data_IF_985669822654
#
_entry.id   IF_985669822654
#
_cell.length_a   1.000
_cell.length_b   1.000
_cell.length_c   1.000
_cell.angle_alpha   90.00
_cell.angle_beta   90.00
_cell.angle_gamma   90.00
#
_symmetry.space_group_name_H-M   'P 1'
#
loop_
_entity.id
_entity.type
_entity.pdbx_description
1 polymer ?
#
# COMPACT_ATOMS: atom_id res chain seq x y z
N UNK A 1 -6.36 -4.60 -36.45
CA UNK A 1 -5.89 -4.98 -35.09
C UNK A 1 -5.00 -6.37 -35.33
N UNK A 2 -3.72 -5.91 -34.84
CA UNK A 2 -2.50 -7.17 -34.84
C UNK A 2 -3.53 -8.37 -33.64
N UNK A 3 -4.56 -9.06 -34.08
CA UNK A 3 -4.58 -10.28 -33.14
C UNK A 3 -3.36 -11.15 -31.83
N UNK A 4 -2.72 -10.57 -31.08
CA UNK A 4 -1.77 -10.87 -29.74
C UNK A 4 -2.03 -12.30 -30.01
N UNK A 5 -1.02 -13.04 -29.94
CA UNK A 5 -0.88 -14.67 -30.07
C UNK A 5 -1.28 -14.77 -28.64
N UNK A 6 -2.03 -15.84 -28.39
CA UNK A 6 -2.30 -16.23 -27.12
C UNK A 6 -1.32 -16.62 -26.17
N UNK A 7 -0.26 -17.08 -26.78
CA UNK A 7 1.24 -17.56 -26.27
C UNK A 7 1.58 -16.45 -25.95
N UNK A 8 2.05 -15.23 -26.78
CA UNK A 8 2.27 -14.00 -25.95
C UNK A 8 1.59 -13.02 -24.99
N UNK A 9 0.26 -13.21 -24.92
CA UNK A 9 -0.51 -13.12 -23.98
C UNK A 9 -0.03 -13.92 -22.48
N UNK A 10 0.05 -15.08 -22.48
CA UNK A 10 0.25 -15.46 -21.91
C UNK A 10 2.08 -15.71 -21.06
N UNK A 11 3.21 -15.51 -21.68
CA UNK A 11 4.27 -15.18 -21.62
C UNK A 11 4.12 -13.36 -20.87
N UNK A 12 3.22 -12.44 -21.15
CA UNK A 12 3.59 -11.40 -20.80
C UNK A 12 2.55 -11.27 -19.51
N UNK A 13 1.86 -12.07 -19.43
CA UNK A 13 0.89 -12.38 -17.80
C UNK A 13 1.72 -13.00 -16.96
N UNK A 14 2.44 -13.55 -17.32
CA UNK A 14 3.94 -14.95 -16.12
C UNK A 14 5.03 -13.01 -16.31
N UNK A 15 5.39 -12.66 -16.77
CA UNK A 15 6.68 -11.54 -17.01
C UNK A 15 6.06 -10.42 -16.00
N UNK A 16 4.38 -10.26 -16.17
CA UNK A 16 4.09 -8.96 -15.36
C UNK A 16 4.05 -9.04 -14.04
N UNK A 17 3.61 -10.36 -13.38
CA UNK A 17 3.07 -11.24 -12.09
C UNK A 17 4.96 -11.28 -11.76
N UNK A 18 5.69 -11.99 -12.21
CA UNK A 18 7.38 -11.55 -11.61
C UNK A 18 7.65 -10.32 -11.36
N UNK A 19 7.69 -9.46 -12.14
CA UNK A 19 7.91 -8.09 -12.15
C UNK A 19 7.32 -7.29 -10.93
N UNK A 20 6.46 -7.66 -10.71
CA UNK A 20 5.66 -6.86 -9.63
C UNK A 20 5.92 -7.29 -8.44
N UNK A 21 5.85 -8.45 -8.49
CA UNK A 21 6.82 -9.38 -6.98
C UNK A 21 7.47 -8.79 -6.68
N UNK A 22 8.78 -8.76 -7.35
CA UNK A 22 10.04 -8.28 -7.57
C UNK A 22 10.21 -6.45 -6.93
N UNK A 23 8.94 -6.08 -7.43
CA UNK A 23 9.48 -4.65 -7.05
C UNK A 23 8.33 -3.95 -5.89
N UNK A 24 8.55 -4.29 -4.52
CA UNK A 24 7.30 -3.84 -3.98
C UNK A 24 7.36 -2.90 -3.37
N UNK A 25 6.68 -2.03 -2.42
CA UNK A 25 6.80 -0.77 -1.66
C UNK A 25 7.55 -1.84 -0.59
N UNK A 26 8.44 -0.95 -0.01
CA UNK A 26 9.45 -1.09 1.42
C UNK A 26 9.68 0.16 2.44
N UNK A 27 10.03 -0.21 3.04
CA UNK A 27 11.05 0.99 4.04
C UNK A 27 9.53 1.29 4.76
N UNK A 28 8.36 0.36 4.96
CA UNK A 28 7.06 0.47 5.51
C UNK A 28 7.39 1.07 6.99
N UNK A 29 6.88 1.92 7.17
CA UNK A 29 6.79 2.52 8.58
C UNK A 29 5.49 3.57 9.11
N UNK A 30 5.01 2.90 10.19
CA UNK A 30 3.78 4.15 11.03
C UNK A 30 4.19 4.67 12.11
N UNK A 31 3.91 5.83 11.74
CA UNK A 31 3.93 6.68 13.17
C UNK A 31 1.80 7.54 13.63
N UNK A 32 1.86 6.75 15.03
CA UNK A 32 0.61 7.48 15.47
C UNK A 32 0.59 8.60 16.01
N UNK A 33 0.16 9.62 15.71
CA UNK A 33 0.10 11.07 16.60
C UNK A 33 -1.14 11.36 16.81
N UNK A 34 -1.49 12.11 17.80
CA UNK A 34 -2.75 12.95 18.61
C UNK A 34 -3.02 13.81 18.34
N UNK A 35 -3.97 14.28 17.28
CA UNK A 35 -4.51 15.89 17.11
C UNK A 35 -5.94 16.10 17.11
N UNK A 36 -6.04 17.05 18.54
CA UNK A 36 -7.91 17.80 18.98
C UNK A 36 -8.51 16.19 19.22
N UNK A 37 -7.90 15.35 19.98
CA UNK A 37 -8.83 14.04 20.68
C UNK A 37 -8.63 13.08 19.44
N UNK A 38 -8.11 13.11 18.54
CA UNK A 38 -8.03 11.88 17.54
C UNK A 38 -6.69 11.85 17.21
N UNK A 39 -6.57 9.88 16.78
CA UNK A 39 -5.28 9.72 16.54
C UNK A 39 -5.33 10.03 15.32
N UNK A 40 -4.45 10.44 14.40
CA UNK A 40 -3.69 9.56 13.08
C UNK A 40 -2.42 8.70 12.94
N UNK A 41 -2.99 7.87 11.86
CA UNK A 41 -1.85 7.06 11.28
C UNK A 41 -1.40 8.20 9.87
N UNK A 42 0.37 8.38 10.05
CA UNK A 42 1.26 8.45 9.01
C UNK A 42 1.70 7.11 8.75
N UNK A 43 1.43 6.60 7.33
CA UNK A 43 2.18 5.82 6.98
C UNK A 43 2.67 5.96 5.80
N UNK A 44 4.28 5.93 6.19
CA UNK A 44 5.56 6.07 5.38
C UNK A 44 5.98 5.20 4.61
N UNK A 45 6.55 5.40 3.44
CA UNK A 45 6.88 4.10 2.87
C UNK A 45 8.24 4.34 0.99
N UNK A 46 8.98 3.82 1.04
CA UNK A 46 9.79 3.80 -0.14
C UNK A 46 9.02 2.79 -1.40
N UNK A 47 9.05 3.85 -2.61
CA UNK A 47 8.96 3.24 -3.94
C UNK A 47 10.10 2.17 -4.41
N UNK A 48 9.61 1.49 -5.62
CA UNK A 48 10.60 0.66 -6.12
C UNK A 48 11.26 1.78 -7.17
N UNK A 49 12.60 1.76 -7.36
CA UNK A 49 13.20 2.26 -8.28
C UNK A 49 13.03 2.54 -9.71
N UNK A 50 11.84 1.30 -10.40
CA UNK A 50 11.71 0.79 -11.50
C UNK A 50 10.25 2.39 -12.14
N UNK A 51 10.77 2.83 -13.19
CA UNK A 51 9.21 3.85 -13.72
C UNK A 51 7.94 2.92 -13.84
N UNK A 52 8.11 1.73 -14.10
CA UNK A 52 7.08 0.88 -14.20
C UNK A 52 5.52 1.00 -13.23
N UNK A 53 6.17 0.98 -12.38
CA UNK A 53 5.31 1.30 -10.81
C UNK A 53 4.93 2.67 -10.61
N UNK A 54 3.78 2.68 -10.32
CA UNK A 54 3.13 4.20 -10.25
C UNK A 54 2.03 4.21 -9.34
N UNK A 55 1.81 3.01 -8.97
CA UNK A 55 0.61 2.54 -8.14
C UNK A 55 0.67 1.93 -6.88
N UNK A 56 0.26 2.42 -5.66
CA UNK A 56 0.58 1.33 -4.52
C UNK A 56 -0.61 0.88 -3.68
N UNK A 57 -1.26 0.11 -3.40
CA UNK A 57 -1.87 0.19 -2.40
C UNK A 57 -1.45 -0.50 -0.78
N UNK A 58 -2.19 0.19 0.09
CA UNK A 58 -2.03 0.51 1.71
C UNK A 58 -3.39 -0.32 1.78
N UNK A 59 -2.85 -1.18 2.98
CA UNK A 59 -4.23 -1.45 3.55
C UNK A 59 -3.88 -1.80 5.19
N UNK A 60 -5.06 -1.53 5.92
CA UNK A 60 -4.74 -1.32 6.84
C UNK A 60 -5.60 -2.12 7.74
N UNK A 61 -6.06 -2.44 9.49
CA UNK A 61 -6.92 -2.89 9.79
C UNK A 61 -6.26 -2.31 11.41
N UNK A 62 -7.48 -2.09 12.74
CA UNK A 62 -6.78 -1.98 14.11
C UNK A 62 -6.39 -3.23 15.24
N UNK A 63 -7.22 -4.02 14.67
CA UNK A 63 -7.49 -5.56 15.13
C UNK A 63 -6.21 -6.62 14.69
N UNK A 64 -6.24 -6.39 13.65
CA UNK A 64 -5.63 -7.89 12.61
C UNK A 64 -4.33 -7.55 11.42
N UNK A 65 -3.45 -8.30 11.35
CA UNK A 65 -3.10 -8.19 10.34
C UNK A 65 -3.61 -7.94 8.62
N UNK A 66 -3.86 -7.34 8.16
CA UNK A 66 -5.00 -7.25 6.79
C UNK A 66 -4.24 -8.92 5.81
N UNK A 67 -5.03 -9.56 5.10
CA UNK A 67 -4.49 -10.68 4.27
C UNK A 67 -3.89 -10.10 2.73
N UNK A 68 -3.45 -10.89 2.02
CA UNK A 68 -3.19 -10.48 0.29
C UNK A 68 -3.61 -9.65 -0.36
N UNK A 69 -3.95 -8.49 -0.97
CA UNK A 69 -5.06 -8.33 -1.93
C UNK A 69 -5.78 -9.25 -2.53
N UNK A 70 -6.61 -9.68 -2.66
CA UNK A 70 -7.94 -10.69 -3.58
C UNK A 70 -8.22 -9.86 -4.48
N UNK A 71 -9.30 -9.71 -5.12
CA UNK A 71 -10.33 -9.06 -6.20
C UNK A 71 -11.40 -9.09 -5.06
N UNK A 72 -11.26 -9.61 -4.27
CA UNK A 72 -12.53 -9.58 -3.20
C UNK A 72 -12.21 -8.73 -1.37
N UNK A 73 -10.56 -8.48 -1.95
CA UNK A 73 -10.19 -7.39 -0.41
C UNK A 73 -10.77 -6.36 -0.79
N UNK A 74 -10.38 -5.69 -2.63
CA UNK A 74 -10.48 -4.23 -2.73
C UNK A 74 -11.95 -3.85 -2.08
N UNK A 75 -13.46 -4.92 -1.69
CA UNK A 75 -14.35 -4.45 -1.00
C UNK A 75 -14.65 -5.24 -0.35
N UNK A 76 -13.75 -5.43 0.88
CA UNK A 76 -13.57 -5.82 2.18
C UNK A 76 -13.95 -4.29 2.96
N UNK A 77 -15.33 -4.15 3.84
CA UNK A 77 -15.29 -3.16 4.52
C UNK A 77 -14.29 -2.79 5.43
N UNK A 78 -13.77 -4.08 6.24
CA UNK A 78 -12.56 -4.15 7.60
C UNK A 78 -11.58 -3.48 7.10
N UNK A 79 -10.70 -4.05 5.79
CA UNK A 79 -10.06 -3.73 5.58
C UNK A 79 -9.76 -2.52 4.25
N UNK A 80 -9.71 -0.87 5.02
CA UNK A 80 -10.04 0.68 4.01
C UNK A 80 -8.90 0.24 2.94
N UNK A 81 -8.54 0.35 1.52
CA UNK A 81 -7.75 0.45 0.53
C UNK A 81 -7.18 1.95 0.49
N UNK A 82 -6.33 2.34 0.80
CA UNK A 82 -5.83 3.38 0.10
C UNK A 82 -5.11 3.54 -1.05
N UNK A 83 -5.42 3.74 -2.17
CA UNK A 83 -4.68 3.97 -3.16
C UNK A 83 -3.82 5.27 -2.95
N UNK A 84 -2.28 4.52 -3.68
CA UNK A 84 -1.47 5.81 -3.55
C UNK A 84 -0.66 5.96 -4.96
N UNK A 85 -0.54 7.24 -5.54
CA UNK A 85 -0.05 7.38 -6.90
C UNK A 85 1.63 8.14 -6.61
N UNK A 86 2.51 7.28 -7.54
CA UNK A 86 3.84 7.77 -7.23
C UNK A 86 3.75 8.46 -8.11
N UNK A 87 4.28 10.09 -7.42
CA UNK A 87 4.86 11.68 -8.22
C UNK A 87 5.94 11.45 -8.81
N UNK A 88 6.58 11.97 -9.94
CA UNK A 88 7.61 11.45 -10.80
C UNK A 88 8.68 11.74 -10.11
N UNK A 89 9.59 10.99 -10.08
CA UNK A 89 11.11 11.04 -9.35
C UNK A 89 11.16 10.89 -7.72
N UNK A 90 9.67 10.83 -7.07
CA UNK A 90 9.55 10.64 -5.68
C UNK A 90 9.94 8.96 -5.59
N UNK A 91 10.89 8.75 -4.56
CA UNK A 91 11.03 7.02 -4.45
C UNK A 91 10.92 6.96 -2.77
N UNK A 92 10.19 8.06 -1.72
CA UNK A 92 9.73 7.90 -0.42
C UNK A 92 8.87 9.02 -0.45
N UNK A 93 7.45 8.64 0.25
CA UNK A 93 6.33 8.87 0.28
C UNK A 93 5.17 8.55 1.50
N UNK A 94 4.21 9.41 1.53
CA UNK A 94 3.36 9.30 3.17
C UNK A 94 1.77 9.85 2.55
N UNK A 95 1.13 8.70 3.75
CA UNK A 95 -0.16 9.34 3.72
C UNK A 95 -0.41 9.13 5.31
N UNK A 96 -1.56 10.76 5.43
CA UNK A 96 -1.92 10.51 6.79
C UNK A 96 -2.91 10.67 7.12
N UNK A 97 -3.84 9.67 7.63
CA UNK A 97 -5.41 9.45 7.97
C UNK A 97 -5.79 9.21 9.71
N UNK A 98 -6.92 9.35 9.46
CA UNK A 98 -7.75 9.48 11.07
C UNK A 98 -7.77 7.83 10.99
N UNK A 99 -7.74 7.67 12.81
CA UNK A 99 -8.12 6.66 12.88
C UNK A 99 -8.95 6.36 14.00
N UNK A 100 -9.63 7.35 14.56
CA UNK A 100 -10.49 7.74 15.94
C UNK A 100 -9.71 7.28 16.99
N UNK A 101 -9.87 7.30 18.00
CA UNK A 101 -9.66 6.62 19.33
C UNK A 101 -8.56 5.64 19.39
N UNK A 102 -8.33 4.76 18.68
CA UNK A 102 -7.25 3.60 18.37
C UNK A 102 -6.11 3.68 18.18
N UNK A 103 -4.89 3.18 19.63
CA UNK A 103 -3.86 3.59 19.54
C UNK A 103 -2.61 2.58 18.93
N UNK A 104 -3.26 1.80 18.28
CA UNK A 104 -2.48 0.58 17.29
C UNK A 104 -3.21 0.34 15.48
N UNK A 105 -2.48 0.39 14.86
CA UNK A 105 -2.80 -0.20 13.46
C UNK A 105 -1.62 -0.91 13.26
N UNK A 106 -2.67 -2.40 12.26
CA UNK A 106 -1.51 -3.28 11.19
C UNK A 106 -1.19 -2.72 9.83
N UNK A 107 -0.27 -2.59 9.09
CA UNK A 107 -0.55 -2.12 7.93
C UNK A 107 0.06 -3.13 6.98
N UNK A 108 -0.17 -3.41 5.58
CA UNK A 108 0.37 -4.07 4.55
C UNK A 108 0.90 -3.16 3.52
N UNK A 109 1.48 -2.89 2.59
CA UNK A 109 1.68 -2.14 2.02
C UNK A 109 1.75 -2.92 0.32
N UNK A 110 1.48 -2.94 -1.12
CA UNK A 110 1.46 -3.54 -2.12
C UNK A 110 1.62 -2.34 -3.53
N UNK A 111 2.87 -3.08 -4.11
CA UNK A 111 3.00 -2.09 -5.38
C UNK A 111 1.72 -3.12 -6.15
N UNK A 112 1.13 -1.68 -7.31
CA UNK A 112 -0.37 -2.41 -7.85
C UNK A 112 0.07 -1.97 -9.43
N UNK A 113 -0.41 -3.28 -10.14
CA UNK A 113 0.09 -3.03 -11.66
C UNK A 113 -1.58 -3.28 -12.01
N UNK A 114 -2.04 -2.36 -13.54
CA UNK A 114 -3.34 -2.04 -14.28
C UNK A 114 -2.75 -3.51 -15.39
N UNK A 115 -3.02 -4.64 -15.35
CA UNK A 115 -3.05 -5.55 -16.44
C UNK A 115 -4.43 -5.14 -17.50
N UNK A 116 -4.02 -3.95 -18.86
CA UNK A 116 -4.83 -4.09 -19.57
C UNK A 116 -5.41 -4.75 -20.64
N UNK A 117 -4.60 -6.26 -20.56
CA UNK A 117 -3.90 -6.95 -21.96
C UNK A 117 -5.24 -8.12 -22.69
N UNK A 118 -6.43 -7.89 -21.69
CA UNK A 118 -7.57 -8.40 -21.60
C UNK A 118 -8.40 -7.49 -21.32
N UNK A 119 -9.68 -7.27 -22.43
CA UNK A 119 -10.41 -6.15 -22.45
C UNK A 119 -10.92 -5.77 -20.73
N UNK A 120 -10.99 -6.88 -19.69
CA UNK A 120 -11.23 -6.03 -18.20
C UNK A 120 -10.24 -6.03 -17.67
N UNK A 121 -9.37 -5.47 -18.20
CA UNK A 121 -8.43 -4.61 -17.04
C UNK A 121 -8.57 -5.29 -15.65
N UNK A 122 -7.58 -6.26 -14.90
CA UNK A 122 -7.42 -6.63 -14.07
C UNK A 122 -6.05 -6.64 -13.02
N UNK A 123 -6.10 -5.52 -12.08
CA UNK A 123 -5.31 -5.34 -10.94
C UNK A 123 -4.47 -6.62 -10.67
N UNK A 124 -2.83 -6.13 -10.52
CA UNK A 124 -1.76 -6.84 -9.95
C UNK A 124 -1.44 -6.62 -9.06
N UNK A 125 -0.95 -7.13 -7.44
CA UNK A 125 -0.51 -6.97 -6.62
C UNK A 125 0.92 -7.68 -6.36
N UNK A 126 2.00 -6.63 -5.62
CA UNK A 126 3.08 -7.82 -4.94
C UNK A 126 2.47 -8.62 -4.17
N UNK A 127 4.07 -9.18 -3.65
CA UNK A 127 3.39 -10.42 -2.10
C UNK A 127 3.68 -9.44 -1.03
N UNK A 128 3.66 -8.34 -0.71
CA UNK A 128 3.72 -7.56 0.43
C UNK A 128 5.12 -7.73 1.45
N UNK A 129 5.74 -7.98 1.04
CA UNK A 129 7.08 -8.20 1.58
C UNK A 129 7.48 -7.86 2.68
N UNK A 130 7.29 -6.66 2.86
CA UNK A 130 7.56 -5.70 4.22
C UNK A 130 6.37 -4.80 4.48
N UNK A 131 5.81 -5.92 5.54
CA UNK A 131 4.72 -5.62 6.64
C UNK A 131 5.33 -4.82 8.09
N UNK A 132 4.78 -3.89 7.91
CA UNK A 132 5.01 -2.94 9.17
C UNK A 132 3.60 -4.07 10.40
N UNK A 133 3.99 -5.48 10.88
CA UNK A 133 3.04 -6.34 12.00
C UNK A 133 2.39 -5.32 12.71
N UNK A 134 2.72 -4.56 13.40
CA UNK A 134 1.99 -3.39 14.35
C UNK A 134 2.86 -2.47 14.28
N UNK A 135 1.80 -1.37 14.07
CA UNK A 135 2.17 -0.23 14.82
C UNK A 135 1.58 0.27 16.26
N UNK A 136 2.14 0.90 16.88
CA UNK A 136 1.20 1.39 18.12
C UNK A 136 1.80 2.97 18.52
N UNK A 137 1.03 3.99 19.19
CA UNK A 137 0.82 4.95 19.21
C UNK A 137 2.32 5.38 20.59
N UNK A 138 3.25 5.87 20.02
CA UNK A 138 4.24 6.62 20.78
C UNK A 138 3.50 7.88 21.49
N UNK A 139 3.20 7.73 22.24
CA UNK A 139 3.23 9.05 23.40
C UNK A 139 4.51 9.37 23.50
N UNK A 140 4.27 10.56 22.49
CA UNK A 140 5.18 11.30 22.79
C UNK A 140 4.33 12.48 23.71
N UNK A 141 4.80 12.41 25.17
CA UNK A 141 4.83 13.46 25.66
C UNK A 141 4.97 15.24 25.27
N UNK A 142 4.47 15.72 24.50
CA UNK A 142 4.81 17.09 24.31
C UNK A 142 4.84 17.99 25.45
N UNK A 143 5.97 18.01 25.90
CA UNK A 143 6.29 18.96 27.33
C UNK A 143 6.02 20.41 26.25
N UNK A 144 4.73 20.83 26.18
CA UNK A 144 5.23 22.39 25.46
C UNK A 144 5.15 23.13 26.80
N UNK A 145 6.71 23.62 27.14
CA UNK A 145 7.04 24.63 27.56
C UNK A 145 6.28 25.93 27.00
N UNK A 146 5.12 26.05 27.85
CA UNK A 146 4.50 27.36 27.97
C UNK A 146 5.78 28.31 28.00
N UNK A 147 5.97 29.11 27.26
CA UNK A 147 6.38 31.07 26.86
C UNK A 147 5.32 31.87 27.05
#
# INVERSE_FOLDING_TARGET
>A
GHTVSSSLIFKLKRATLRFIRNHDLSALSVQIDEFQNVNYATISWQWPASPLIKIGLLVWHTRMEPGRPSEQVLNDPYWPPIWVRKRNNVLYDSYRFPIGHETSIYVRSYAAFLETWDNDGKWRFSDGHDPTTRAEAVHSQIIRHMQ
#
